data_IF_531959265977
#
_entry.id   IF_531959265977
#
_cell.length_a   1.000
_cell.length_b   1.000
_cell.length_c   1.000
_cell.angle_alpha   90.00
_cell.angle_beta   90.00
_cell.angle_gamma   90.00
#
_symmetry.space_group_name_H-M   'P 1'
#
loop_
_entity.id
_entity.type
_entity.pdbx_description
1 polymer ?
#
# COMPACT_ATOMS: atom_id res chain seq x y z
N UNK A 1 -41.00 0.58 -2.65
CA UNK A 1 -40.58 -0.42 -3.31
C UNK A 1 -39.93 -0.07 -4.15
N UNK A 2 -39.38 0.81 -5.59
CA UNK A 2 -38.51 1.14 -6.35
C UNK A 2 -37.57 1.88 -6.08
N UNK A 3 -37.53 2.38 -4.87
CA UNK A 3 -36.50 2.94 -4.28
C UNK A 3 -34.97 1.66 -3.15
N UNK A 4 -35.50 1.04 -3.42
CA UNK A 4 -35.25 -0.54 -2.80
C UNK A 4 -34.16 -0.72 -3.84
N UNK A 5 -34.50 -0.92 -5.13
CA UNK A 5 -34.23 -1.36 -6.18
C UNK A 5 -32.76 -0.50 -6.94
N UNK A 6 -33.20 0.96 -6.56
CA UNK A 6 -31.99 1.65 -6.54
C UNK A 6 -30.66 1.36 -5.63
N UNK A 7 -31.07 1.20 -4.57
CA UNK A 7 -30.22 1.13 -3.86
C UNK A 7 -29.06 -0.05 -3.74
N UNK A 8 -29.77 -1.08 -4.15
CA UNK A 8 -29.46 -2.30 -4.58
C UNK A 8 -28.51 -2.40 -5.91
N UNK A 9 -28.62 -1.53 -6.80
CA UNK A 9 -27.97 -1.03 -7.82
C UNK A 9 -27.09 -0.50 -7.91
N UNK A 10 -26.69 0.49 -6.95
CA UNK A 10 -26.27 1.56 -6.31
C UNK A 10 -24.80 0.89 -5.34
N UNK A 11 -25.06 0.05 -4.74
CA UNK A 11 -24.17 -1.20 -3.64
C UNK A 11 -23.37 -2.00 -4.68
N UNK A 12 -24.10 -2.42 -6.05
CA UNK A 12 -22.99 -3.03 -7.01
C UNK A 12 -21.87 -1.79 -8.09
N UNK A 13 -22.18 -0.91 -8.18
CA UNK A 13 -21.12 -0.11 -8.71
C UNK A 13 -19.73 -0.06 -8.15
N UNK A 14 -19.23 -0.14 -7.16
CA UNK A 14 -18.10 -0.10 -6.26
C UNK A 14 -17.05 -1.54 -7.75
N UNK A 15 -17.94 -2.44 -7.49
CA UNK A 15 -17.53 -4.23 -7.77
C UNK A 15 -16.84 -3.68 -8.93
N UNK A 16 -18.31 -2.91 -9.87
CA UNK A 16 -18.39 -3.07 -11.83
C UNK A 16 -17.58 -1.81 -12.18
N UNK A 17 -17.12 -0.85 -11.11
CA UNK A 17 -15.75 0.30 -11.19
C UNK A 17 -14.44 -0.64 -11.09
N UNK A 18 -14.61 -1.53 -10.36
CA UNK A 18 -12.91 -1.79 -10.14
C UNK A 18 -12.86 -3.10 -11.42
N UNK A 19 -14.33 -3.47 -12.07
CA UNK A 19 -13.63 -4.57 -13.28
C UNK A 19 -13.78 -4.17 -14.10
N UNK A 20 -14.05 -2.43 -14.89
CA UNK A 20 -13.85 -1.79 -16.22
C UNK A 20 -12.80 -1.28 -16.48
N UNK A 21 -11.43 -1.99 -15.91
CA UNK A 21 -10.33 -0.89 -16.56
C UNK A 21 -9.32 -1.83 -16.28
N UNK A 22 -9.16 -3.23 -16.97
CA UNK A 22 -8.30 -4.20 -17.49
C UNK A 22 -7.69 -4.54 -19.04
N UNK A 23 -7.37 -3.62 -19.99
CA UNK A 23 -7.36 -3.83 -21.05
C UNK A 23 -6.44 -4.58 -21.55
N UNK A 24 -5.16 -4.87 -21.03
CA UNK A 24 -4.02 -5.22 -21.01
C UNK A 24 -3.10 -5.66 -19.86
N UNK A 25 -2.05 -6.50 -19.87
CA UNK A 25 -1.31 -6.84 -18.96
C UNK A 25 -0.73 -6.10 -17.78
N UNK A 26 -0.02 -4.55 -18.36
CA UNK A 26 0.13 -3.79 -17.97
C UNK A 26 -0.97 -2.84 -17.38
N UNK A 27 -1.92 -2.29 -17.32
CA UNK A 27 -3.58 -2.60 -16.52
C UNK A 27 -3.66 -3.39 -15.51
N UNK A 28 -3.12 -4.53 -15.52
CA UNK A 28 -3.40 -5.83 -14.71
C UNK A 28 -2.52 -5.73 -13.53
N UNK A 29 -1.12 -5.14 -14.17
CA UNK A 29 0.17 -5.78 -12.92
C UNK A 29 0.14 -3.70 -12.48
N UNK A 30 -0.47 -2.78 -13.14
CA UNK A 30 -1.08 -1.13 -12.49
C UNK A 30 -2.03 -1.68 -11.33
N UNK A 31 -3.44 -2.65 -11.65
CA UNK A 31 -4.56 -2.98 -10.46
C UNK A 31 -3.37 -3.34 -9.59
N UNK A 32 -2.62 -4.44 -9.48
CA UNK A 32 -1.96 -5.56 -8.23
C UNK A 32 -1.01 -4.29 -7.77
N UNK A 33 -0.26 -3.50 -7.94
CA UNK A 33 0.47 -2.49 -7.37
C UNK A 33 -0.21 -1.92 -6.95
N UNK A 34 -1.32 -1.14 -7.22
CA UNK A 34 -1.98 0.06 -6.53
C UNK A 34 -3.28 -0.90 -5.65
N UNK A 35 -3.42 -2.08 -5.94
CA UNK A 35 -4.27 -2.72 -4.39
C UNK A 35 -3.26 -3.14 -3.52
N UNK A 36 -1.85 -3.15 -3.91
CA UNK A 36 -0.90 -3.58 -2.97
C UNK A 36 -0.26 -2.30 -1.97
N UNK A 37 -0.53 -0.68 -2.85
CA UNK A 37 -0.43 0.52 -2.53
C UNK A 37 -0.91 1.32 -1.53
N UNK A 38 -2.51 0.80 -1.76
CA UNK A 38 -3.14 1.65 -1.44
C UNK A 38 -4.28 0.52 -0.53
N UNK A 39 -4.31 -0.30 -0.48
CA UNK A 39 -5.01 -1.50 0.58
C UNK A 39 -3.85 -2.25 1.36
N UNK A 40 -2.93 -3.17 1.18
CA UNK A 40 -2.26 -3.93 1.68
C UNK A 40 -0.92 -3.29 2.41
N UNK A 41 -0.50 -2.40 2.19
CA UNK A 41 0.67 -1.54 3.00
C UNK A 41 0.17 -0.93 4.04
N UNK A 42 -0.78 -0.12 3.25
CA UNK A 42 -1.40 0.82 4.83
C UNK A 42 -2.48 0.25 6.32
N UNK A 43 -2.67 -1.42 5.67
CA UNK A 43 -3.42 -2.35 6.73
C UNK A 43 -2.66 -2.95 7.47
N UNK A 44 -1.15 -3.58 6.67
CA UNK A 44 0.16 -4.16 7.37
C UNK A 44 0.22 -2.92 8.33
N UNK A 45 0.97 -1.93 7.88
CA UNK A 45 0.66 -0.10 8.54
C UNK A 45 0.35 -0.20 10.11
N UNK A 46 -0.90 -0.14 9.97
CA UNK A 46 -1.98 -0.28 10.82
C UNK A 46 -2.04 -1.35 11.83
N UNK A 47 -1.65 -2.14 11.62
CA UNK A 47 -1.39 -4.22 12.64
C UNK A 47 -0.20 -3.83 13.07
N UNK A 48 0.45 -3.23 12.60
CA UNK A 48 2.16 -3.28 12.87
C UNK A 48 1.89 -2.18 14.17
N UNK A 49 1.08 -1.30 13.75
CA UNK A 49 1.16 0.08 14.95
C UNK A 49 0.17 0.01 16.24
N UNK A 50 -0.51 -0.84 15.59
CA UNK A 50 -1.66 -1.79 17.16
C UNK A 50 -0.41 -2.75 17.97
N UNK A 51 0.37 -3.23 17.44
CA UNK A 51 1.00 -4.75 17.81
C UNK A 51 2.26 -3.70 18.42
N UNK A 52 2.70 -2.84 18.37
CA UNK A 52 3.84 -1.64 18.46
C UNK A 52 3.71 -1.16 19.56
N UNK A 53 1.94 -0.34 19.77
CA UNK A 53 1.36 0.44 20.63
C UNK A 53 1.18 -0.68 21.98
N UNK A 54 0.40 -2.01 21.75
CA UNK A 54 0.35 -2.97 22.57
C UNK A 54 1.52 -3.23 23.48
N UNK A 55 3.00 -3.90 22.18
CA UNK A 55 4.44 -3.81 23.39
C UNK A 55 4.48 -2.78 23.78
N UNK A 56 4.27 -1.28 23.66
CA UNK A 56 4.40 -0.17 24.72
C UNK A 56 3.89 -0.61 25.85
N UNK A 57 2.62 -0.62 25.63
CA UNK A 57 1.66 -0.67 26.72
C UNK A 57 2.13 -1.96 27.73
N UNK A 58 1.74 -2.95 27.36
CA UNK A 58 2.96 -3.95 28.35
C UNK A 58 4.28 -4.69 28.59
N UNK A 59 5.41 -3.53 28.19
CA UNK A 59 6.33 -3.20 28.76
C UNK A 59 6.28 -1.77 30.05
N UNK A 60 5.73 -0.75 29.58
CA UNK A 60 5.49 0.21 30.42
C UNK A 60 4.75 0.06 31.89
N UNK A 61 3.46 -0.98 31.62
CA UNK A 61 2.22 -0.39 32.40
C UNK A 61 2.52 -1.91 33.31
N UNK A 62 2.21 -2.93 32.18
CA UNK A 62 2.86 -4.44 33.40
C UNK A 62 3.92 -4.73 33.86
N UNK A 63 4.99 -3.80 33.13
CA UNK A 63 6.09 -4.45 33.21
C UNK A 63 6.64 -3.95 34.77
N UNK A 64 6.11 -2.81 35.61
CA UNK A 64 6.61 -2.30 36.75
C UNK A 64 6.93 -2.93 37.48
N UNK A 65 6.18 -4.45 37.76
CA UNK A 65 6.27 -5.29 38.46
C UNK A 65 7.28 -6.95 38.58
N UNK A 66 6.65 -6.82 37.01
CA UNK A 66 7.38 -8.30 36.98
C UNK A 66 8.23 -8.47 35.59
N UNK A 67 9.13 -9.01 35.88
CA UNK A 67 10.48 -8.41 34.57
C UNK A 67 9.89 -10.02 33.38
N UNK A 68 8.70 -10.76 33.70
CA UNK A 68 8.79 -11.21 32.50
C UNK A 68 7.79 -10.56 31.30
N UNK A 69 6.94 -9.81 32.21
CA UNK A 69 6.22 -9.27 31.51
C UNK A 69 6.80 -7.87 30.33
N UNK A 70 7.91 -7.63 31.05
CA UNK A 70 9.39 -6.74 30.24
C UNK A 70 9.25 -7.11 29.21
N UNK A 71 9.99 -8.04 29.45
CA UNK A 71 10.72 -9.07 28.06
C UNK A 71 9.52 -9.24 26.92
N UNK A 72 8.58 -9.46 27.90
CA UNK A 72 7.47 -10.13 26.54
C UNK A 72 7.01 -8.57 25.93
N UNK A 73 6.78 -7.20 26.66
CA UNK A 73 7.13 -6.07 26.16
C UNK A 73 7.81 -6.05 24.96
N UNK A 74 9.05 -6.12 25.45
CA UNK A 74 10.06 -5.80 24.69
C UNK A 74 10.59 -6.55 23.18
N UNK A 75 10.12 -7.78 23.45
CA UNK A 75 9.76 -8.68 21.81
C UNK A 75 8.86 -8.19 21.06
N UNK A 76 7.67 -7.35 21.63
CA UNK A 76 6.38 -7.05 20.79
C UNK A 76 7.11 -5.82 19.99
N UNK A 77 7.82 -5.19 21.08
CA UNK A 77 8.34 -3.62 20.70
C UNK A 77 9.26 -3.72 19.54
N UNK A 78 10.11 -5.27 19.29
CA UNK A 78 11.00 -4.88 18.87
C UNK A 78 10.07 -5.69 17.49
N UNK A 79 9.72 -6.66 17.24
CA UNK A 79 8.98 -7.28 16.15
C UNK A 79 8.14 -5.67 15.50
N UNK A 80 7.48 -5.34 16.06
CA UNK A 80 6.80 -3.65 15.66
C UNK A 80 7.83 -3.22 15.04
N UNK A 81 9.03 -2.92 15.35
CA UNK A 81 9.97 -2.06 14.54
C UNK A 81 10.42 -2.93 13.46
N UNK A 82 10.90 -3.74 13.77
CA UNK A 82 11.35 -4.78 12.27
C UNK A 82 10.14 -4.56 11.19
N UNK A 83 8.60 -5.37 11.72
CA UNK A 83 7.99 -4.56 10.58
C UNK A 83 7.71 -3.50 9.92
N UNK A 84 8.24 -2.13 10.78
CA UNK A 84 8.27 -0.62 9.53
C UNK A 84 9.68 -0.87 9.49
N UNK A 85 11.06 -1.57 9.82
CA UNK A 85 12.03 -1.13 8.98
C UNK A 85 11.63 -2.31 7.50
N UNK A 86 10.94 -3.37 7.43
CA UNK A 86 10.74 -4.13 6.25
C UNK A 86 10.46 -3.22 5.32
N UNK A 87 9.01 -1.97 5.49
CA UNK A 87 8.26 -1.94 5.26
C UNK A 87 9.08 -0.80 4.23
N UNK A 88 9.94 -0.02 4.76
CA UNK A 88 10.87 1.64 4.89
C UNK A 88 11.82 0.74 3.89
N UNK A 89 12.25 -0.57 3.70
CA UNK A 89 13.10 -1.24 3.51
C UNK A 89 13.08 -1.42 1.97
N UNK A 90 11.76 -2.02 1.72
CA UNK A 90 10.96 -2.51 0.35
C UNK A 90 10.77 -0.92 -0.55
N UNK A 91 10.04 -0.30 0.35
CA UNK A 91 9.54 0.57 -0.47
C UNK A 91 10.86 1.89 -0.86
N UNK A 92 11.70 1.76 -0.23
CA UNK A 92 13.15 2.69 0.19
C UNK A 92 13.72 2.12 -1.61
N UNK A 93 14.12 0.85 -1.59
CA UNK A 93 14.61 0.61 -2.76
C UNK A 93 13.57 0.22 -4.06
N UNK A 94 12.55 0.72 -4.09
CA UNK A 94 11.73 0.54 -5.30
C UNK A 94 11.92 1.79 -5.33
N UNK A 95 12.01 3.28 -5.02
CA UNK A 95 11.67 4.37 -5.36
C UNK A 95 13.40 4.59 -5.85
N UNK A 96 14.23 3.88 -5.65
CA UNK A 96 15.69 3.89 -5.91
C UNK A 96 15.84 3.48 -7.09
N UNK A 97 14.95 1.85 -7.76
CA UNK A 97 15.37 1.47 -9.05
C UNK A 97 14.13 2.48 -9.88
N UNK A 98 12.81 2.84 -9.38
CA UNK A 98 12.63 3.70 -10.43
C UNK A 98 13.00 4.65 -10.86
N UNK A 99 13.59 5.30 -9.57
CA UNK A 99 14.40 6.64 -9.85
C UNK A 99 15.18 6.78 -10.55
N UNK A 100 16.53 5.40 -10.57
CA UNK A 100 17.21 5.49 -11.39
C UNK A 100 17.12 4.81 -13.15
N UNK A 101 16.29 4.18 -13.01
CA UNK A 101 15.45 3.70 -14.40
C UNK A 101 15.17 4.87 -15.20
N UNK A 102 15.87 5.69 -15.83
CA UNK A 102 15.57 6.34 -16.99
C UNK A 102 14.22 5.87 -17.99
N UNK A 103 13.38 5.87 -17.92
CA UNK A 103 12.31 5.19 -18.45
C UNK A 103 11.46 6.77 -19.90
N UNK A 104 12.35 6.67 -20.56
CA UNK A 104 12.55 7.98 -21.62
C UNK A 104 11.58 7.76 -22.74
N UNK A 105 9.95 7.68 -22.03
CA UNK A 105 8.89 7.83 -22.87
C UNK A 105 9.03 8.77 -23.92
N UNK A 106 9.72 9.25 -24.68
CA UNK A 106 9.73 10.17 -25.36
C UNK A 106 8.95 10.17 -26.49
N UNK A 107 7.61 10.66 -26.37
CA UNK A 107 6.96 10.61 -27.91
C UNK A 107 8.11 10.83 -28.65
N UNK A 108 8.43 9.92 -29.98
CA UNK A 108 9.18 10.44 -31.36
C UNK A 108 8.03 11.41 -31.85
N UNK A 109 8.27 12.88 -31.51
CA UNK A 109 7.90 14.01 -31.88
C UNK A 109 8.10 13.77 -33.64
N UNK A 110 7.16 13.39 -34.24
CA UNK A 110 7.44 13.40 -36.05
C UNK A 110 7.21 14.73 -36.06
N UNK A 111 8.25 15.47 -36.89
CA UNK A 111 8.32 16.98 -36.91
C UNK A 111 7.78 17.06 -38.11
N UNK A 112 6.36 17.55 -38.16
CA UNK A 112 5.58 17.88 -39.47
C UNK A 112 6.50 18.05 -40.41
N UNK A 113 6.87 17.65 -41.62
CA UNK A 113 7.52 17.73 -43.08
C UNK A 113 7.07 19.21 -43.36
N UNK A 114 8.00 20.21 -42.94
CA UNK A 114 7.48 21.44 -43.78
C UNK A 114 7.28 21.22 -45.24
N UNK A 115 6.31 21.39 -45.87
CA UNK A 115 5.82 21.23 -46.98
C UNK A 115 6.19 22.50 -47.85
N UNK A 116 8.04 22.50 -48.44
CA UNK A 116 8.03 23.07 -49.65
C UNK A 116 7.28 23.30 -50.23
N UNK A 117 6.66 24.62 -50.29
CA UNK A 117 5.51 25.09 -51.23
C UNK A 117 6.35 25.30 -52.73
#
# INVERSE_FOLDING_TARGET
>A
MKTLAYIGAASALPFIAFAQNVNSVQDLASFIISLINNVAVPLVFALAFIVFIWGVFRYFILGGSDPKKRDEGRQLMIWGIVGFALMVSVWGLVRILTGSVNLNNAPLEVQPVRQVR
#
